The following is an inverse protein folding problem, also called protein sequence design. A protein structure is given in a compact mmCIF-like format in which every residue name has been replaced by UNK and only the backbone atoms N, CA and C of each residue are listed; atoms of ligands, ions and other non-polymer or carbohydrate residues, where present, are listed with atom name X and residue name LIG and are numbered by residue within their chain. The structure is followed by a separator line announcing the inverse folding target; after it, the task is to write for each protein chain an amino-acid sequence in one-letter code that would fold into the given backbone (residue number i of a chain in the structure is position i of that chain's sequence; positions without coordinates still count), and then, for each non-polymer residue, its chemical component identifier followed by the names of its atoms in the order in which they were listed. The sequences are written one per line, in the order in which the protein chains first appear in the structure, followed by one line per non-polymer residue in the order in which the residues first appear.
data_IF_084250971789
#
_entry.id   IF_084250971789
#
_cell.length_a   1.000
_cell.length_b   1.000
_cell.length_c   1.000
_cell.angle_alpha   90.00
_cell.angle_beta   90.00
_cell.angle_gamma   90.00
#
_symmetry.space_group_name_H-M   'P 1'
#
loop_
_entity.id
_entity.type
_entity.pdbx_description
1 polymer ?
#
# COMPACT_ATOMS: atom_id res chain seq x y z
N UNK A 1 -21.69 -18.85 -27.58
CA UNK A 1 -21.51 -19.39 -26.20
C UNK A 1 -20.49 -19.38 -26.04
N UNK A 2 -19.78 -18.57 -25.59
CA UNK A 2 -18.34 -18.28 -25.04
C UNK A 2 -17.35 -19.71 -24.16
N UNK A 3 -16.75 -20.33 -25.00
CA UNK A 3 -15.95 -21.64 -24.13
C UNK A 3 -15.16 -21.22 -22.67
N UNK A 4 -15.83 -21.99 -21.94
CA UNK A 4 -15.78 -21.72 -20.61
C UNK A 4 -13.73 -22.11 -20.77
N UNK A 5 -12.77 -21.65 -20.58
CA UNK A 5 -11.70 -22.15 -20.52
C UNK A 5 -10.59 -23.31 -19.32
N UNK A 6 -11.18 -24.25 -19.77
CA UNK A 6 -10.81 -25.42 -18.62
C UNK A 6 -9.45 -25.10 -17.88
N UNK A 7 -9.35 -24.50 -17.43
CA UNK A 7 -7.95 -24.11 -16.33
C UNK A 7 -8.05 -24.90 -14.88
N UNK A 8 -6.89 -25.16 -14.21
CA UNK A 8 -6.85 -25.69 -13.00
C UNK A 8 -7.52 -24.21 -12.13
N UNK A 9 -8.79 -24.29 -11.40
CA UNK A 9 -8.98 -23.79 -10.35
C UNK A 9 -8.37 -23.24 -9.21
N UNK A 10 -7.81 -22.05 -9.51
CA UNK A 10 -7.61 -21.17 -8.37
C UNK A 10 -8.63 -20.48 -7.18
N UNK A 11 -8.28 -20.56 -5.96
CA UNK A 11 -8.53 -20.03 -4.74
C UNK A 11 -7.86 -18.27 -4.72
N UNK A 12 -8.73 -17.51 -4.52
CA UNK A 12 -8.56 -16.09 -4.26
C UNK A 12 -8.70 -16.38 -2.35
N UNK A 13 -8.48 -15.88 -1.39
CA UNK A 13 -8.85 -16.16 0.30
C UNK A 13 -8.69 -14.58 -0.28
N UNK A 14 -9.14 -13.87 1.43
CA UNK A 14 -9.03 -12.54 1.73
C UNK A 14 -9.25 -13.26 3.02
N UNK A 15 -8.22 -12.75 3.71
CA UNK A 15 -8.07 -12.50 5.66
C UNK A 15 -9.05 -10.87 6.46
N UNK A 16 -9.22 -11.10 7.11
CA UNK A 16 -9.61 -9.72 7.58
C UNK A 16 -9.53 -9.92 8.84
N UNK A 17 -9.94 -8.36 9.93
CA UNK A 17 -10.23 -8.62 11.13
C UNK A 17 -11.34 -8.52 11.81
N UNK A 18 -11.49 -8.25 13.19
CA UNK A 18 -12.35 -8.29 13.97
C UNK A 18 -13.43 -6.62 13.72
N UNK A 19 -12.88 -5.76 13.30
CA UNK A 19 -13.61 -4.71 12.76
C UNK A 19 -13.83 -4.84 10.72
N UNK A 20 -13.26 -5.71 10.52
CA UNK A 20 -13.75 -6.43 8.55
C UNK A 20 -12.98 -5.13 8.02
N UNK A 21 -11.50 -5.20 8.57
CA UNK A 21 -10.54 -4.19 7.53
C UNK A 21 -10.09 -5.38 6.88
N UNK A 22 -9.68 -4.88 5.29
CA UNK A 22 -8.59 -6.36 5.23
C UNK A 22 -7.37 -6.63 5.58
N UNK A 23 -6.64 -7.39 5.97
CA UNK A 23 -5.13 -7.50 6.71
C UNK A 23 -4.64 -8.40 5.01
N UNK A 24 -5.29 -8.98 4.55
CA UNK A 24 -4.45 -9.84 3.52
C UNK A 24 -5.71 -10.35 2.29
N UNK A 25 -4.56 -10.24 1.52
CA UNK A 25 -5.52 -11.17 -0.01
C UNK A 25 -4.49 -12.04 -0.39
N UNK A 26 -4.19 -13.45 -1.27
CA UNK A 26 -3.84 -13.90 -1.68
C UNK A 26 -4.40 -15.08 -2.62
N UNK A 27 -3.70 -15.52 -3.46
CA UNK A 27 -4.40 -16.76 -4.08
C UNK A 27 -3.56 -17.78 -4.39
N UNK A 28 -3.98 -18.83 -4.18
CA UNK A 28 -3.24 -20.70 -4.17
C UNK A 28 -4.63 -21.84 -4.62
N UNK A 29 -3.86 -22.53 -5.34
CA UNK A 29 -4.11 -24.06 -5.31
C UNK A 29 -5.10 -24.45 -4.51
N UNK A 30 -4.15 -24.82 -2.97
CA UNK A 30 -4.96 -24.93 -1.66
C UNK A 30 -4.41 -24.06 -0.66
N UNK A 31 -5.84 -22.80 -0.12
CA UNK A 31 -5.88 -22.35 0.50
C UNK A 31 -5.65 -22.45 1.64
N UNK A 32 -6.12 -23.92 2.50
CA UNK A 32 -5.59 -24.01 3.34
C UNK A 32 -4.53 -24.42 3.94
N UNK A 33 -3.73 -25.31 3.24
CA UNK A 33 -2.16 -25.00 3.32
C UNK A 33 -1.63 -24.04 3.59
N UNK A 34 -1.90 -23.12 2.70
CA UNK A 34 -1.89 -21.73 2.79
C UNK A 34 -1.96 -20.92 4.51
N UNK A 35 -3.26 -21.44 4.62
CA UNK A 35 -3.75 -20.61 5.84
C UNK A 35 -2.38 -21.01 6.73
N UNK A 36 -2.77 -22.06 7.05
CA UNK A 36 -1.34 -22.76 8.01
C UNK A 36 -0.14 -22.89 7.85
N UNK A 37 0.26 -22.31 7.05
CA UNK A 37 1.96 -21.39 6.62
C UNK A 37 1.60 -19.68 7.33
N UNK A 38 0.42 -19.55 6.63
CA UNK A 38 0.14 -17.96 7.60
C UNK A 38 0.21 -18.26 9.00
N UNK A 39 -0.46 -19.18 9.76
CA UNK A 39 -0.53 -19.41 10.95
C UNK A 39 0.89 -19.05 11.63
N UNK A 40 1.80 -19.92 10.95
CA UNK A 40 3.00 -20.21 11.75
C UNK A 40 3.86 -18.89 11.63
N UNK A 41 3.90 -18.40 10.62
CA UNK A 41 5.10 -17.06 9.64
C UNK A 41 4.62 -15.73 9.45
N UNK A 42 3.87 -15.58 10.00
CA UNK A 42 2.65 -14.32 9.77
C UNK A 42 2.15 -13.58 11.10
N UNK A 43 3.59 -12.63 11.73
CA UNK A 43 2.63 -11.96 12.94
C UNK A 43 1.71 -11.23 13.42
N UNK A 44 0.85 -11.10 12.18
CA UNK A 44 -0.57 -10.53 11.81
C UNK A 44 -1.50 -11.39 12.06
N UNK A 45 -1.59 -13.12 11.84
CA UNK A 45 -2.31 -13.59 11.91
C UNK A 45 -3.50 -14.01 13.56
N UNK A 46 -2.73 -13.57 13.95
CA UNK A 46 -3.80 -13.65 15.59
C UNK A 46 -4.70 -12.59 15.45
N UNK A 47 -4.84 -11.71 13.86
CA UNK A 47 -5.60 -10.37 14.08
C UNK A 47 -7.16 -11.17 13.27
N UNK A 48 -7.07 -12.21 12.89
CA UNK A 48 -8.01 -12.80 11.51
C UNK A 48 -9.03 -12.76 12.42
N UNK A 49 -9.82 -12.66 12.35
CA UNK A 49 -10.99 -12.87 12.34
C UNK A 49 -12.51 -13.81 11.55
N UNK A 50 -12.13 -13.36 9.93
CA UNK A 50 -12.80 -13.51 9.24
C UNK A 50 -11.96 -13.94 7.62
N UNK A 51 -12.76 -15.26 7.00
CA UNK A 51 -11.90 -15.64 6.00
C UNK A 51 -12.77 -15.83 4.89
N UNK A 52 -12.73 -15.15 3.83
CA UNK A 52 -13.78 -16.00 2.60
C UNK A 52 -12.42 -16.27 1.52
N UNK A 53 -13.08 -17.54 0.96
CA UNK A 53 -12.77 -18.02 -0.25
C UNK A 53 -13.59 -17.70 -1.30
N UNK A 54 -12.88 -17.33 -2.98
CA UNK A 54 -13.55 -18.07 -4.25
C UNK A 54 -13.09 -18.49 -4.86
N UNK A 55 -13.27 -19.49 -5.62
CA UNK A 55 -12.75 -19.79 -6.31
C UNK A 55 -12.44 -19.53 -8.06
N UNK A 56 -11.25 -19.33 -8.80
CA UNK A 56 -11.85 -18.78 -10.07
C UNK A 56 -11.53 -20.07 -10.90
N UNK A 57 -11.86 -20.20 -12.14
CA UNK A 57 -11.58 -20.67 -13.20
C UNK A 57 -9.89 -21.14 -13.58
N UNK A 58 -8.91 -19.97 -12.95
CA UNK A 58 -7.64 -20.71 -13.90
C UNK A 58 -7.12 -19.53 -12.49
N UNK A 59 -5.41 -19.60 -12.68
CA UNK A 59 -4.68 -19.10 -12.42
C UNK A 59 -4.21 -17.51 -12.92
N UNK A 60 -4.70 -17.00 -13.98
CA UNK A 60 -4.78 -16.03 -14.77
C UNK A 60 -5.69 -14.95 -14.24
N UNK A 61 -7.03 -15.27 -14.51
CA UNK A 61 -8.01 -14.91 -13.49
C UNK A 61 -8.15 -14.40 -11.97
N UNK A 62 -7.39 -15.34 -10.75
CA UNK A 62 -7.13 -15.45 -9.90
C UNK A 62 -6.13 -14.50 -10.09
N UNK A 63 -5.50 -14.29 -10.25
CA UNK A 63 -4.09 -13.11 -10.44
C UNK A 63 -4.36 -11.75 -11.00
N UNK A 64 -5.27 -11.70 -11.70
CA UNK A 64 -6.02 -10.20 -12.26
C UNK A 64 -7.05 -10.02 -11.01
N UNK A 65 -7.81 -10.75 -10.76
CA UNK A 65 -8.84 -10.41 -9.42
C UNK A 65 -7.83 -9.89 -7.74
N UNK A 66 -6.76 -10.75 -7.63
CA UNK A 66 -5.86 -10.50 -6.62
C UNK A 66 -5.19 -8.79 -6.57
N UNK A 67 -4.92 -9.21 -7.67
CA UNK A 67 -4.45 -7.64 -8.04
C UNK A 67 -5.26 -6.79 -8.18
N UNK A 68 -6.12 -6.37 -8.23
CA UNK A 68 -7.67 -5.37 -8.24
C UNK A 68 -7.87 -5.42 -7.18
N UNK A 69 -8.06 -6.32 -6.18
CA UNK A 69 -7.98 -6.43 -4.77
C UNK A 69 -7.19 -5.57 -3.77
N UNK A 70 -5.44 -5.90 -4.50
CA UNK A 70 -4.77 -5.12 -3.70
C UNK A 70 -4.72 -3.41 -4.24
N UNK A 71 -5.14 -3.29 -5.19
CA UNK A 71 -5.03 -1.66 -5.80
C UNK A 71 -6.26 -0.82 -5.00
N UNK A 72 -7.54 -2.10 -4.59
CA UNK A 72 -8.74 -0.83 -4.51
C UNK A 72 -8.77 -1.13 -2.87
N UNK A 73 -8.87 -2.57 -2.24
CA UNK A 73 -8.41 -2.24 -1.18
C UNK A 73 -7.39 -2.14 0.01
N UNK A 74 -6.43 -2.10 -0.23
CA UNK A 74 -5.30 -2.01 0.26
C UNK A 74 -4.97 -2.70 1.48
N UNK A 75 -4.75 -3.64 1.41
CA UNK A 75 -4.39 -4.99 2.46
C UNK A 75 -3.68 -4.30 3.86
N UNK A 76 -3.60 -3.88 4.71
CA UNK A 76 -2.52 -3.88 5.30
C UNK A 76 -1.07 -4.11 5.58
N UNK A 77 -1.26 -5.66 5.18
CA UNK A 77 0.02 -6.53 4.99
C UNK A 77 0.65 -7.33 3.75
N UNK A 78 -0.18 -7.11 2.70
CA UNK A 78 0.34 -7.50 1.19
C UNK A 78 1.45 -6.42 0.80
N UNK A 79 2.52 -6.90 1.31
CA UNK A 79 3.54 -5.71 0.91
C UNK A 79 4.19 -5.94 -0.50
N UNK A 80 3.50 -7.09 -1.38
CA UNK A 80 4.09 -7.18 -2.74
C UNK A 80 2.70 -6.06 -3.29
N UNK A 81 2.84 -5.19 -4.79
CA UNK A 81 2.00 -5.18 -5.07
C UNK A 81 1.56 -3.53 -4.63
N UNK A 82 1.64 -3.27 -3.17
CA UNK A 82 1.01 -2.29 -2.25
C UNK A 82 1.43 -0.87 -2.83
N UNK A 83 0.59 -0.20 -3.73
CA UNK A 83 1.74 1.45 -4.26
C UNK A 83 2.00 2.18 -2.84
N UNK A 84 1.67 2.03 -1.66
CA UNK A 84 1.63 3.12 -0.32
C UNK A 84 3.43 2.11 0.34
N UNK A 85 4.18 1.79 -0.06
CA UNK A 85 5.11 1.20 0.73
C UNK A 85 5.84 2.61 1.04
N UNK A 86 6.05 2.82 1.98
CA UNK A 86 6.80 4.20 2.98
C UNK A 86 8.54 4.10 1.51
N UNK A 87 8.56 4.78 1.30
CA UNK A 87 9.66 5.29 0.30
C UNK A 87 10.94 5.00 1.49
N UNK A 88 11.99 4.64 1.18
CA UNK A 88 12.76 4.32 2.06
C UNK A 88 13.01 4.88 2.67
N UNK A 89 14.24 5.18 4.02
CA UNK A 89 14.82 6.12 4.64
C UNK A 89 15.66 7.13 3.59
N UNK A 90 16.36 5.67 2.96
CA UNK A 90 17.94 6.12 1.85
C UNK A 90 16.83 7.08 0.52
N UNK A 91 16.05 5.94 0.16
CA UNK A 91 15.53 7.24 -0.97
C UNK A 91 14.77 8.21 -1.49
N UNK A 92 14.38 8.27 0.53
CA UNK A 92 13.90 9.95 0.70
C UNK A 92 14.83 11.17 0.75
N UNK A 93 15.87 10.64 1.35
CA UNK A 93 17.22 10.87 1.66
C UNK A 93 17.69 11.68 0.12
N UNK A 94 17.60 10.70 -1.51
CA UNK A 94 17.80 10.66 -2.22
C UNK A 94 17.25 11.67 -2.43
N UNK A 95 16.46 11.56 -2.82
CA UNK A 95 15.39 12.12 -3.68
C UNK A 95 14.79 13.73 -2.95
N UNK A 96 14.84 13.86 -1.50
CA UNK A 96 15.31 15.27 -0.99
C UNK A 96 16.69 16.58 -1.56
N UNK A 97 17.18 15.27 -1.97
CA UNK A 97 18.89 16.08 -2.40
C UNK A 97 18.76 16.17 -4.41
N UNK A 98 17.67 15.69 -4.39
CA UNK A 98 17.49 15.76 -6.09
C UNK A 98 17.34 17.26 -6.96
N UNK A 99 18.22 17.40 -7.77
CA UNK A 99 18.05 19.10 -8.02
C UNK A 99 16.21 19.55 -8.23
N UNK A 100 15.78 18.68 -8.75
CA UNK A 100 13.91 19.49 -9.09
C UNK A 100 13.49 19.29 -7.80
N UNK A 101 13.83 18.41 -6.93
CA UNK A 101 12.87 18.66 -5.24
C UNK A 101 13.47 19.85 -5.15
N UNK A 102 14.80 19.46 -5.07
CA UNK A 102 15.59 21.25 -4.45
C UNK A 102 15.12 22.62 -5.10
N UNK A 103 14.89 22.59 -6.25
CA UNK A 103 14.45 23.68 -7.19
C UNK A 103 12.58 23.49 -6.90
N UNK A 104 12.09 23.02 -6.76
CA UNK A 104 10.73 23.25 -6.43
C UNK A 104 10.83 23.78 -4.65
N UNK A 105 11.50 23.40 -3.50
CA UNK A 105 11.42 23.70 -2.15
C UNK A 105 12.07 24.93 -2.34
N UNK A 106 13.02 25.80 -3.39
CA UNK A 106 13.66 27.20 -3.16
C UNK A 106 12.31 28.10 -4.07
N UNK A 107 11.15 27.33 -5.26
CA UNK A 107 10.43 28.19 -5.50
C UNK A 107 9.58 28.60 -4.78
N UNK A 108 9.11 27.44 -4.00
CA UNK A 108 8.18 27.62 -2.56
C UNK A 108 8.78 28.47 -1.44
N UNK A 109 10.00 28.66 -1.28
CA UNK A 109 10.31 29.58 0.07
C UNK A 109 10.67 31.10 -0.88
N UNK A 110 10.35 30.99 -1.78
CA UNK A 110 10.66 32.38 -2.61
C UNK A 110 9.27 32.91 -2.85
N UNK A 111 8.12 32.31 -3.20
CA UNK A 111 6.42 32.64 -3.33
C UNK A 111 6.56 32.61 -2.03
N UNK A 112 7.08 32.06 -0.52
CA UNK A 112 6.15 32.66 0.68
C UNK A 112 6.83 33.71 1.08
N UNK A 113 8.12 34.22 0.62
CA UNK A 113 9.03 35.63 1.11
C UNK A 113 8.17 36.53 0.14
N UNK A 114 7.65 36.45 -0.95
CA UNK A 114 7.11 37.07 -1.54
C UNK A 114 5.63 37.38 -0.97
N UNK A 115 5.01 36.57 -0.51
CA UNK A 115 4.08 37.01 0.01
C UNK A 115 3.92 37.42 1.47
N UNK A 116 5.23 37.12 1.79
CA UNK A 116 5.83 37.36 3.72
C UNK A 116 5.86 39.22 3.03
N UNK A 117 6.60 39.74 1.69
CA UNK A 117 6.73 41.39 1.45
C UNK A 117 5.91 41.69 1.17
N UNK A 118 4.62 40.94 0.61
CA UNK A 118 3.49 41.81 0.37
C UNK A 118 2.55 41.89 1.09
N UNK A 119 2.98 41.35 2.24
CA UNK A 119 2.42 41.12 3.84
C UNK A 119 0.60 40.16 3.68
N UNK A 120 0.49 39.74 2.48
CA UNK A 120 -0.42 38.26 2.28
C UNK A 120 -0.57 37.31 3.19
N UNK A 121 0.83 37.11 3.94
CA UNK A 121 1.15 35.83 4.97
C UNK A 121 1.93 36.62 6.06
N UNK A 122 1.28 35.82 6.93
CA UNK A 122 2.22 36.23 8.65
C UNK A 122 3.95 35.99 8.71
N UNK A 123 4.48 36.77 9.01
CA UNK A 123 6.16 36.36 9.13
C UNK A 123 6.20 35.16 10.02
N UNK A 124 6.89 34.37 9.65
CA UNK A 124 6.92 32.81 10.62
C UNK A 124 7.79 33.47 11.89
N UNK A 125 7.60 33.22 13.29
CA UNK A 125 8.55 33.21 14.12
C UNK A 125 9.69 32.48 13.95
N UNK A 126 10.91 33.56 14.48
CA UNK A 126 11.68 33.15 13.95
C UNK A 126 12.38 31.58 15.50
N UNK A 127 12.84 30.74 15.00
CA UNK A 127 13.67 30.19 16.11
C UNK A 127 14.46 30.58 16.93
N UNK A 128 13.73 30.80 18.57
CA UNK A 128 14.61 31.51 19.10
C UNK A 128 16.03 30.65 19.21
N UNK A 129 17.43 31.39 19.28
CA UNK A 129 18.67 31.26 18.58
C UNK A 129 18.51 30.72 20.69
N UNK A 130 18.60 29.29 20.74
CA UNK A 130 19.06 28.92 22.25
C UNK A 130 20.39 29.42 22.75
N UNK A 131 20.14 29.43 23.84
CA UNK A 131 21.15 30.13 24.86
C UNK A 131 22.13 28.69 25.07
#
# INVERSE_FOLDING_TARGET
MTRATTGVTTALYRHFDAGGDLLYVGISLSPFHRLAKHKEQSAWFGQVARITIAWLPDRKSARAAEHAAIIAERPKFNNQHNPVRPLSKAFLKQLRTSPCVREMAAKEKALERLGQLLGLLPELPRPSARA
#
